data_IF_447616020498
#
_entry.id   IF_447616020498
#
_cell.length_a   1.000
_cell.length_b   1.000
_cell.length_c   1.000
_cell.angle_alpha   90.00
_cell.angle_beta   90.00
_cell.angle_gamma   90.00
#
_symmetry.space_group_name_H-M   'P 1'
#
loop_
_entity.id
_entity.type
_entity.pdbx_description
1 polymer ?
#
# COMPACT_ATOMS: atom_id res chain seq x y z
N UNK A 1 17.47 11.28 4.31
CA UNK A 1 15.71 10.92 4.63
C UNK A 1 15.83 9.79 4.70
N UNK A 2 15.05 8.92 5.56
CA UNK A 2 15.24 7.88 6.27
C UNK A 2 13.62 7.34 5.66
N UNK A 3 13.33 6.25 5.37
CA UNK A 3 12.46 5.48 4.77
C UNK A 3 11.72 4.24 5.87
N UNK A 4 11.15 4.46 6.74
CA UNK A 4 10.60 3.10 7.61
C UNK A 4 9.56 2.58 7.07
N UNK A 5 9.76 1.58 6.43
CA UNK A 5 8.34 0.75 5.60
C UNK A 5 7.67 -0.61 7.17
N UNK A 6 6.64 -0.58 7.00
CA UNK A 6 5.96 -1.29 8.08
C UNK A 6 6.33 -1.03 9.52
N UNK A 7 6.37 0.20 10.12
CA UNK A 7 5.93 0.02 11.57
C UNK A 7 5.18 -0.85 12.37
N UNK A 8 4.05 -1.33 11.68
CA UNK A 8 3.20 -2.48 12.83
C UNK A 8 3.69 -4.09 12.47
N UNK A 9 4.79 -4.13 11.54
CA UNK A 9 5.79 -5.25 11.99
C UNK A 9 6.87 -5.09 12.80
N UNK A 10 6.73 -3.96 13.29
CA UNK A 10 8.13 -3.86 14.02
C UNK A 10 8.02 -4.55 15.66
N UNK A 11 9.17 -5.46 15.96
CA UNK A 11 8.28 -6.24 16.90
C UNK A 11 9.15 -5.68 18.32
N UNK A 12 10.15 -4.54 18.35
CA UNK A 12 10.66 -3.71 19.38
C UNK A 12 9.86 -2.93 19.74
N UNK A 13 10.04 -2.62 21.36
CA UNK A 13 9.19 -1.24 21.61
C UNK A 13 9.71 -0.13 21.36
N UNK A 14 9.02 0.82 20.95
CA UNK A 14 9.41 2.59 21.02
C UNK A 14 9.23 2.95 22.23
N UNK A 15 10.41 3.47 22.60
CA UNK A 15 10.54 4.01 24.25
C UNK A 15 10.84 5.63 24.35
N UNK A 16 9.26 6.10 24.51
CA UNK A 16 9.44 7.42 24.61
C UNK A 16 10.20 8.19 25.45
N UNK A 17 10.21 7.30 26.87
CA UNK A 17 10.81 7.84 28.34
C UNK A 17 12.33 8.66 27.99
N UNK A 18 12.36 9.52 29.13
CA UNK A 18 13.48 10.75 28.89
C UNK A 18 14.90 10.41 29.48
N UNK A 19 15.12 9.01 30.06
CA UNK A 19 16.16 8.43 30.26
C UNK A 19 17.80 8.12 29.43
N UNK A 20 17.14 8.26 27.96
CA UNK A 20 18.47 7.66 27.88
C UNK A 20 18.76 7.86 25.98
N UNK A 21 18.82 9.59 25.94
CA UNK A 21 18.98 10.18 24.73
C UNK A 21 20.17 10.00 24.38
N UNK A 22 20.29 8.90 22.87
CA UNK A 22 21.67 8.57 22.26
C UNK A 22 21.57 10.14 20.88
N UNK A 23 23.18 10.49 21.38
CA UNK A 23 23.21 11.78 20.09
C UNK A 23 24.43 11.19 19.60
N UNK A 24 25.63 10.70 20.33
CA UNK A 24 26.72 10.18 19.39
C UNK A 24 26.24 8.99 18.25
N UNK A 25 26.19 9.42 17.07
CA UNK A 25 26.18 8.47 15.67
C UNK A 25 27.41 7.30 15.76
N UNK A 26 28.16 7.44 16.65
CA UNK A 26 29.37 6.08 16.54
C UNK A 26 29.23 5.27 17.94
N UNK A 27 28.44 5.79 18.71
CA UNK A 27 27.81 4.94 20.40
C UNK A 27 27.19 4.04 19.67
N UNK A 28 27.72 2.60 19.71
CA UNK A 28 27.19 1.25 19.42
C UNK A 28 25.83 1.46 20.27
N UNK A 29 24.75 1.07 20.10
CA UNK A 29 22.80 0.56 20.38
C UNK A 29 22.27 -0.05 19.91
N UNK A 30 21.16 0.07 20.41
CA UNK A 30 19.87 -0.93 19.92
C UNK A 30 18.98 -0.02 18.77
N UNK A 31 18.52 -1.22 18.27
CA UNK A 31 17.81 -0.78 16.85
C UNK A 31 16.51 0.57 17.38
N UNK A 32 16.08 -0.44 18.47
CA UNK A 32 15.06 0.62 18.90
C UNK A 32 15.48 1.80 19.41
N UNK A 33 16.75 1.80 20.07
CA UNK A 33 17.16 3.24 20.39
C UNK A 33 17.37 4.29 19.44
N UNK A 34 18.17 3.46 18.32
CA UNK A 34 18.25 4.69 16.79
C UNK A 34 17.18 5.15 16.33
N UNK A 35 15.94 3.83 16.04
CA UNK A 35 14.68 4.50 15.29
C UNK A 35 13.74 5.34 16.45
N UNK A 36 13.84 5.37 17.86
CA UNK A 36 13.40 6.17 18.45
C UNK A 36 13.99 7.53 18.72
N UNK A 37 15.55 7.41 18.91
CA UNK A 37 16.40 8.98 18.62
C UNK A 37 16.19 9.99 17.09
N UNK A 38 16.35 9.10 16.31
CA UNK A 38 16.15 9.71 15.01
C UNK A 38 14.35 10.00 15.07
N UNK A 39 13.48 9.63 15.54
CA UNK A 39 12.11 10.20 15.62
C UNK A 39 12.23 11.48 16.33
N UNK A 40 12.96 11.00 17.59
CA UNK A 40 12.70 12.12 18.62
C UNK A 40 14.08 13.41 18.38
N UNK A 41 14.46 13.34 17.06
CA UNK A 41 15.12 14.47 16.49
C UNK A 41 16.67 14.57 17.35
N UNK A 42 17.36 13.20 18.27
CA UNK A 42 18.23 13.42 19.08
C UNK A 42 19.55 12.86 18.02
N UNK A 43 19.32 12.17 17.23
CA UNK A 43 20.13 11.52 16.58
C UNK A 43 19.54 12.11 14.81
N UNK A 44 20.69 12.63 14.44
CA UNK A 44 21.01 13.21 12.76
C UNK A 44 19.52 14.52 12.80
N UNK A 45 19.50 15.35 13.63
CA UNK A 45 18.46 16.30 13.59
C UNK A 45 17.44 16.70 12.39
N UNK A 46 18.55 16.61 11.27
CA UNK A 46 18.27 17.60 10.41
C UNK A 46 17.35 16.29 9.00
N UNK A 47 17.25 15.15 9.64
CA UNK A 47 16.84 14.24 9.02
C UNK A 47 15.36 13.86 8.54
N UNK A 48 15.05 14.16 7.45
CA UNK A 48 13.55 13.64 7.11
C UNK A 48 13.20 12.31 7.11
N UNK A 49 12.10 11.89 7.84
CA UNK A 49 11.76 10.49 8.23
C UNK A 49 10.22 10.22 7.78
N UNK A 50 10.03 9.57 6.58
CA UNK A 50 8.85 9.10 6.44
C UNK A 50 8.52 7.22 7.08
N UNK A 51 7.31 7.53 7.65
CA UNK A 51 6.93 6.08 8.25
C UNK A 51 5.70 5.48 7.34
N UNK A 52 5.58 3.86 7.43
CA UNK A 52 4.18 3.64 6.65
C UNK A 52 3.90 2.79 7.35
N UNK A 53 2.36 2.84 7.86
CA UNK A 53 2.12 1.66 8.53
C UNK A 53 0.27 1.49 8.47
N UNK A 54 -0.10 0.72 9.26
CA UNK A 54 -1.54 0.18 9.23
C UNK A 54 -2.08 1.39 10.32
N UNK A 55 -3.12 1.66 10.10
CA UNK A 55 -3.44 2.66 10.51
C UNK A 55 -3.79 2.43 12.12
N UNK A 56 -3.65 1.07 12.84
CA UNK A 56 -3.56 0.54 13.80
C UNK A 56 -2.60 1.03 14.94
N UNK A 57 -1.34 0.69 14.16
CA UNK A 57 -0.14 0.83 14.67
C UNK A 57 0.53 2.52 14.67
N UNK A 58 -0.11 3.44 13.96
CA UNK A 58 0.31 4.69 13.85
C UNK A 58 0.51 5.31 14.95
N UNK A 59 -0.67 5.29 16.01
CA UNK A 59 -0.74 5.65 17.66
C UNK A 59 0.37 5.25 18.46
N UNK A 60 1.23 4.29 17.84
CA UNK A 60 2.73 3.88 18.87
C UNK A 60 3.48 5.23 18.79
N UNK A 61 3.30 6.15 17.74
CA UNK A 61 4.48 7.57 17.76
C UNK A 61 3.57 8.63 18.29
N UNK A 62 4.25 9.40 19.13
CA UNK A 62 3.42 10.50 19.47
C UNK A 62 3.28 11.14 18.69
N UNK A 63 2.23 12.02 18.88
CA UNK A 63 1.75 13.45 18.07
C UNK A 63 2.75 13.97 18.04
N UNK A 64 3.28 14.61 18.67
CA UNK A 64 4.17 15.61 19.33
C UNK A 64 5.67 15.32 18.40
N UNK A 65 6.10 14.28 17.88
CA UNK A 65 6.75 13.75 16.79
C UNK A 65 6.36 13.46 15.56
N UNK A 66 5.29 14.31 15.49
CA UNK A 66 4.89 13.84 13.87
C UNK A 66 3.98 15.19 12.94
N UNK A 67 5.18 15.83 11.84
CA UNK A 67 4.83 16.68 11.36
C UNK A 67 3.98 16.63 10.31
N UNK A 68 3.29 15.67 9.82
CA UNK A 68 2.42 15.70 8.81
C UNK A 68 1.65 14.36 8.47
N UNK A 69 0.34 13.57 8.23
CA UNK A 69 -0.16 12.63 8.70
C UNK A 69 -0.92 12.32 7.02
N UNK A 70 -0.77 11.60 6.15
CA UNK A 70 -0.96 10.70 5.02
C UNK A 70 -1.59 9.68 4.83
N UNK A 71 -3.27 9.59 4.62
CA UNK A 71 -3.64 8.83 4.57
C UNK A 71 -3.75 8.28 3.19
N UNK A 72 -3.31 7.09 2.43
CA UNK A 72 -3.59 6.09 1.46
C UNK A 72 -4.95 5.47 1.22
N UNK A 73 -5.90 5.60 0.67
CA UNK A 73 -7.07 5.42 0.13
C UNK A 73 -7.41 4.13 -0.66
N UNK A 74 -6.28 4.13 -1.59
CA UNK A 74 -6.66 3.18 -3.07
C UNK A 74 -7.16 4.13 -4.12
N UNK A 75 -7.32 3.23 -4.78
CA UNK A 75 -7.74 3.79 -6.24
C UNK A 75 -9.28 4.50 -6.64
N UNK A 76 -9.24 5.59 -6.86
CA UNK A 76 -10.49 6.35 -7.63
C UNK A 76 -11.34 5.53 -8.41
N UNK A 77 -11.91 6.26 -9.37
CA UNK A 77 -12.56 5.74 -10.43
C UNK A 77 -11.85 5.71 -11.73
N UNK A 78 -11.46 6.91 -11.67
CA UNK A 78 -10.36 6.93 -13.02
C UNK A 78 -8.95 6.54 -12.86
N UNK A 79 -8.52 6.52 -11.82
CA UNK A 79 -7.11 5.52 -11.24
C UNK A 79 -7.49 4.50 -11.58
N UNK A 80 -9.04 3.60 -11.39
CA UNK A 80 -8.81 2.33 -11.70
C UNK A 80 -8.93 2.00 -13.56
N UNK A 81 -9.30 3.00 -14.34
CA UNK A 81 -9.47 2.88 -15.74
C UNK A 81 -8.01 3.16 -16.26
N UNK A 82 -7.16 4.02 -15.70
CA UNK A 82 -5.65 4.59 -16.20
C UNK A 82 -5.08 2.82 -15.97
N UNK A 83 -5.05 2.07 -14.88
CA UNK A 83 -4.30 0.99 -13.96
C UNK A 83 -4.77 -0.03 -15.32
N UNK A 84 -5.84 -0.28 -15.85
CA UNK A 84 -6.21 -1.57 -16.85
C UNK A 84 -5.53 -0.91 -18.05
N UNK A 85 -5.56 0.25 -18.30
CA UNK A 85 -4.95 0.56 -19.93
C UNK A 85 -3.34 -0.08 -19.87
N UNK A 86 -2.54 0.44 -18.83
CA UNK A 86 -1.28 0.36 -18.51
C UNK A 86 -0.96 -1.02 -18.60
N UNK A 87 -1.96 -2.24 -17.97
CA UNK A 87 -1.41 -3.42 -17.37
C UNK A 87 -2.06 -4.50 -18.05
N UNK A 88 -3.18 -4.60 -19.39
CA UNK A 88 -3.77 -4.70 -20.29
C UNK A 88 -4.13 -4.30 -21.30
N UNK A 89 -4.47 -5.39 -22.29
CA UNK A 89 -4.97 -4.19 -23.83
C UNK A 89 -6.49 -3.86 -23.82
N UNK A 90 -6.91 -2.63 -24.54
CA UNK A 90 -8.15 -1.85 -24.38
C UNK A 90 -9.32 -3.15 -24.70
N UNK A 91 -9.03 -3.76 -25.15
CA UNK A 91 -10.50 -4.76 -25.03
C UNK A 91 -10.67 -5.94 -24.25
N UNK A 92 -9.67 -6.31 -23.73
CA UNK A 92 -9.50 -7.39 -22.12
C UNK A 92 -10.29 -6.64 -21.44
N UNK A 93 -9.74 -5.28 -21.19
CA UNK A 93 -9.98 -4.21 -19.97
C UNK A 93 -11.29 -3.98 -19.81
N UNK A 94 -12.01 -3.47 -21.24
CA UNK A 94 -13.42 -3.69 -21.19
C UNK A 94 -14.56 -4.20 -20.89
N UNK A 95 -14.00 -5.26 -21.25
CA UNK A 95 -14.78 -6.74 -20.87
C UNK A 95 -14.38 -7.28 -19.39
N UNK A 96 -13.28 -7.00 -18.65
CA UNK A 96 -13.47 -6.85 -17.38
C UNK A 96 -13.83 -6.10 -16.20
N UNK A 97 -13.51 -4.37 -16.69
CA UNK A 97 -14.18 -3.55 -16.15
C UNK A 97 -15.54 -3.80 -16.16
N UNK A 98 -16.44 -4.53 -17.10
CA UNK A 98 -17.55 -5.02 -17.35
C UNK A 98 -18.03 -5.96 -16.47
N UNK A 99 -17.51 -6.88 -16.53
CA UNK A 99 -18.10 -7.98 -15.63
C UNK A 99 -17.57 -7.53 -13.70
N UNK A 100 -16.64 -6.81 -13.80
CA UNK A 100 -16.54 -6.31 -12.07
C UNK A 100 -17.67 -5.19 -11.78
N UNK A 101 -17.97 -4.58 -12.79
CA UNK A 101 -19.51 -3.61 -12.49
C UNK A 101 -21.01 -4.18 -12.47
N UNK A 102 -20.77 -5.36 -12.81
CA UNK A 102 -22.11 -5.97 -12.40
C UNK A 102 -22.07 -6.99 -11.23
N UNK A 103 -20.71 -7.12 -10.34
CA UNK A 103 -21.05 -7.39 -8.65
C UNK A 103 -20.84 -6.30 -8.22
N UNK A 104 -21.78 -5.50 -6.89
CA UNK A 104 -21.35 -4.79 -6.36
C UNK A 104 -20.04 -4.86 -5.58
N UNK A 105 -19.94 -6.19 -4.97
CA UNK A 105 -19.33 -6.57 -3.83
C UNK A 105 -17.87 -6.30 -4.69
N UNK A 106 -17.49 -6.75 -6.17
CA UNK A 106 -16.10 -6.93 -6.49
C UNK A 106 -15.95 -5.65 -6.68
N UNK A 107 -16.31 -4.40 -7.06
CA UNK A 107 -16.57 -3.24 -7.70
C UNK A 107 -16.21 -2.60 -6.76
N UNK A 108 -16.13 -2.88 -5.26
CA UNK A 108 -16.08 -2.04 -4.36
C UNK A 108 -14.68 -2.61 -3.38
N UNK A 109 -14.84 -4.11 -3.25
CA UNK A 109 -13.64 -4.60 -3.34
C UNK A 109 -12.56 -3.73 -4.14
N UNK A 110 -12.40 -3.91 -5.14
CA UNK A 110 -11.35 -2.88 -6.60
C UNK A 110 -11.29 -1.84 -6.45
N UNK A 111 -11.92 -0.85 -5.32
CA UNK A 111 -11.31 0.15 -4.25
C UNK A 111 -9.85 0.12 -3.83
N UNK A 112 -9.80 -1.29 -3.22
CA UNK A 112 -8.24 -1.57 -2.70
C UNK A 112 -7.37 -2.42 -3.73
N UNK A 113 -5.96 -1.27 -3.98
CA UNK A 113 -5.31 -1.82 -4.78
C UNK A 113 -4.88 -3.53 -5.28
N UNK A 114 -4.76 -3.77 -4.04
CA UNK A 114 -4.21 -5.66 -4.03
C UNK A 114 -5.38 -6.43 -4.82
N UNK A 115 -6.81 -6.36 -4.02
CA UNK A 115 -8.07 -6.77 -4.67
C UNK A 115 -8.27 -6.79 -5.98
N UNK A 116 -7.90 -5.30 -6.39
CA UNK A 116 -8.02 -4.96 -7.93
C UNK A 116 -7.52 -5.92 -8.69
N UNK A 117 -5.85 -6.39 -8.25
CA UNK A 117 -4.61 -6.63 -8.80
C UNK A 117 -5.19 -8.21 -8.89
N UNK A 118 -5.31 -8.75 -7.93
CA UNK A 118 -5.93 -10.39 -7.73
C UNK A 118 -7.09 -10.41 -8.71
N UNK A 119 -8.26 -9.19 -8.83
CA UNK A 119 -9.47 -9.25 -9.76
C UNK A 119 -8.76 -9.74 -11.55
N UNK A 120 -7.60 -9.10 -11.48
CA UNK A 120 -7.44 -8.59 -12.88
C UNK A 120 -6.96 -9.90 -13.61
N UNK A 121 -6.00 -10.56 -12.76
CA UNK A 121 -5.37 -11.37 -12.35
C UNK A 121 -5.71 -12.78 -13.28
N UNK A 122 -6.69 -13.12 -12.19
CA UNK A 122 -7.97 -13.80 -12.34
C UNK A 122 -8.60 -14.14 -13.40
N UNK A 123 -9.42 -12.92 -13.18
CA UNK A 123 -10.36 -12.91 -14.59
C UNK A 123 -9.76 -12.34 -16.29
N UNK A 124 -8.62 -12.46 -16.24
CA UNK A 124 -7.60 -12.26 -17.63
C UNK A 124 -8.14 -13.31 -18.62
N UNK A 125 -7.31 -14.87 -18.08
CA UNK A 125 -7.29 -15.80 -19.31
C UNK A 125 -8.91 -16.02 -18.55
N UNK A 126 -9.66 -15.91 -17.82
CA UNK A 126 -11.48 -16.54 -18.00
C UNK A 126 -12.07 -16.01 -19.08
N UNK A 127 -11.74 -14.84 -19.09
CA UNK A 127 -12.56 -14.03 -20.74
C UNK A 127 -11.72 -14.61 -21.57
N UNK A 128 -10.80 -14.80 -21.87
CA UNK A 128 -9.93 -15.01 -23.24
C UNK A 128 -10.37 -16.56 -23.59
N UNK A 129 -10.94 -17.21 -22.04
CA UNK A 129 -11.59 -18.77 -22.77
C UNK A 129 -12.67 -18.29 -23.09
N UNK A 130 -14.03 -17.39 -22.29
CA UNK A 130 -15.15 -17.42 -22.74
C UNK A 130 -15.00 -16.68 -23.68
N UNK A 131 -14.25 -16.13 -24.85
CA UNK A 131 -14.10 -15.22 -25.76
C UNK A 131 -13.81 -16.01 -26.84
N UNK A 132 -13.32 -17.24 -27.01
CA UNK A 132 -12.63 -18.48 -27.62
C UNK A 132 -14.22 -19.85 -27.49
N UNK A 133 -14.53 -19.70 -26.65
CA UNK A 133 -15.79 -20.44 -27.17
C UNK A 133 -17.09 -20.17 -27.41
N UNK A 134 -17.06 -18.29 -28.06
CA UNK A 134 -18.24 -18.04 -28.84
C UNK A 134 -17.42 -17.99 -29.80
N UNK A 135 -16.91 -18.83 -30.92
CA UNK A 135 -16.14 -19.49 -31.73
C UNK A 135 -17.57 -20.12 -32.60
N UNK A 136 -18.73 -19.65 -33.29
CA UNK A 136 -19.38 -19.70 -34.20
C UNK A 136 -19.66 -21.62 -33.84
N UNK A 137 -20.66 -21.57 -33.59
CA UNK A 137 -21.90 -22.73 -33.90
C UNK A 137 -23.04 -22.01 -34.87
N UNK A 138 -22.51 -21.96 -36.36
CA UNK A 138 -23.04 -21.82 -37.47
C UNK A 138 -22.35 -22.38 -38.67
N UNK A 139 -22.70 -23.26 -39.20
CA UNK A 139 -22.83 -23.49 -40.61
C UNK A 139 -23.43 -24.94 -41.41
N UNK A 140 -24.80 -24.54 -41.74
CA UNK A 140 -25.09 -25.83 -43.06
C UNK A 140 -24.48 -27.45 -42.43
#
# INVERSE_FOLDING_TARGET
MFIFDGLDECHFPLRYDDSDGVTDVHKKTTVSKIVTNLIKRHLVSSALIWITSRPAAAGLIPRDYIDQVTEVRGFNKEQKEQYFIKNSSPEVTGNIIRYIRKSRSLYIMCHIPIFFWITLTVLQPLLARESNNIATTVTE
#
